data_IF_533930678645
#
_entry.id   IF_533930678645
#
_cell.length_a   1.000
_cell.length_b   1.000
_cell.length_c   1.000
_cell.angle_alpha   90.00
_cell.angle_beta   90.00
_cell.angle_gamma   90.00
#
_symmetry.space_group_name_H-M   'P 1'
#
loop_
_entity.id
_entity.type
_entity.pdbx_description
1 polymer ?
#
# COMPACT_ATOMS: atom_id res chain seq x y z
N UNK A 1 16.99 9.32 -10.54
CA UNK A 1 16.19 8.96 -9.51
C UNK A 1 16.30 7.90 -8.65
N UNK A 2 15.99 7.51 -7.10
CA UNK A 2 15.97 6.38 -6.91
C UNK A 2 14.25 5.79 -6.82
N UNK A 3 14.17 4.09 -7.15
CA UNK A 3 12.96 3.84 -7.16
C UNK A 3 12.53 3.09 -5.19
N UNK A 4 11.52 4.21 -5.45
CA UNK A 4 10.89 3.81 -3.82
C UNK A 4 9.86 3.59 -3.72
N UNK A 5 9.39 2.53 -2.80
CA UNK A 5 8.60 1.76 -2.63
C UNK A 5 7.80 2.20 -1.23
N UNK A 6 6.60 2.80 -1.21
CA UNK A 6 5.60 2.97 0.20
C UNK A 6 4.81 2.32 0.64
N UNK A 7 4.89 1.71 1.76
CA UNK A 7 4.05 0.35 2.14
C UNK A 7 3.48 1.36 3.14
N UNK A 8 2.58 0.46 3.89
CA UNK A 8 1.83 0.97 5.19
C UNK A 8 0.29 0.00 4.89
N UNK A 9 -0.23 0.03 6.24
CA UNK A 9 -2.00 -0.66 6.34
C UNK A 9 -2.80 0.61 5.40
N UNK A 10 -4.01 -0.11 5.41
CA UNK A 10 -4.94 0.84 4.97
C UNK A 10 -5.61 2.04 5.89
N UNK A 11 -5.45 3.06 5.15
CA UNK A 11 -5.70 4.52 6.19
C UNK A 11 -4.32 5.41 6.55
N UNK A 12 -3.58 4.87 5.94
CA UNK A 12 -2.18 5.32 6.53
C UNK A 12 -1.69 6.73 5.26
N UNK A 13 -2.14 6.89 4.34
CA UNK A 13 -2.53 7.90 3.46
C UNK A 13 -1.29 8.01 1.97
N UNK A 14 -1.18 6.35 1.33
CA UNK A 14 -0.09 5.99 0.73
C UNK A 14 -0.90 6.78 -0.77
N UNK A 15 -1.94 6.57 -1.34
CA UNK A 15 -2.67 7.59 -2.40
C UNK A 15 -2.20 8.47 -2.41
N UNK A 16 -2.64 9.47 -0.95
CA UNK A 16 -2.20 10.47 -1.10
C UNK A 16 -1.17 11.06 -0.94
N UNK A 17 0.08 10.24 -0.97
CA UNK A 17 1.40 11.02 -0.63
C UNK A 17 1.47 10.33 -2.26
N UNK A 18 1.26 9.35 -3.32
CA UNK A 18 1.58 9.12 -4.30
C UNK A 18 0.76 10.77 -5.08
N UNK A 19 0.07 10.94 -5.07
CA UNK A 19 -0.63 12.11 -5.94
C UNK A 19 -0.20 13.00 -5.21
N UNK A 20 0.34 14.06 -4.50
CA UNK A 20 1.38 14.70 -3.32
C UNK A 20 2.66 14.65 -4.65
N UNK A 21 3.51 13.63 -4.43
CA UNK A 21 4.63 13.37 -4.84
C UNK A 21 4.24 14.02 -6.80
N UNK A 22 3.52 13.11 -7.30
CA UNK A 22 3.00 13.54 -8.77
C UNK A 22 2.75 15.01 -9.45
N UNK A 23 1.81 15.70 -8.53
CA UNK A 23 1.56 16.77 -8.48
C UNK A 23 2.94 17.96 -8.24
N UNK A 24 4.31 17.62 -7.89
CA UNK A 24 5.25 18.38 -7.70
C UNK A 24 6.49 17.46 -8.91
N UNK A 25 5.48 17.34 -9.81
CA UNK A 25 6.36 16.91 -11.01
C UNK A 25 7.12 14.96 -10.29
N UNK A 26 7.05 14.62 -9.08
CA UNK A 26 8.05 13.60 -8.80
C UNK A 26 7.09 12.13 -9.49
N UNK A 27 8.00 11.47 -9.82
CA UNK A 27 7.11 10.31 -11.29
C UNK A 27 7.19 9.90 -9.91
N UNK A 28 5.51 8.87 -9.79
CA UNK A 28 4.93 8.41 -8.74
C UNK A 28 3.66 8.11 -9.41
N UNK A 29 3.50 6.24 -8.28
CA UNK A 29 1.74 5.90 -8.49
C UNK A 29 1.47 5.22 -7.73
N UNK A 30 0.44 4.72 -7.48
CA UNK A 30 -0.62 3.95 -6.61
C UNK A 30 -0.26 2.84 -7.49
N UNK A 31 -0.24 1.97 -6.64
CA UNK A 31 -0.23 0.30 -7.39
C UNK A 31 -1.91 -0.33 -7.58
N UNK A 32 -2.61 0.42 -6.43
CA UNK A 32 -4.38 0.27 -6.53
C UNK A 32 -4.77 1.06 -8.02
N UNK A 33 -3.92 1.93 -8.11
CA UNK A 33 -5.04 2.88 -9.11
C UNK A 33 -4.31 2.69 -10.90
N UNK A 34 -3.49 1.87 -10.96
CA UNK A 34 -3.02 1.49 -12.62
C UNK A 34 -3.68 0.15 -12.87
N UNK A 35 -4.66 0.12 -13.99
CA UNK A 35 -5.75 -1.03 -13.98
C UNK A 35 -4.73 -2.57 -14.18
N UNK A 36 -4.94 -3.57 -13.58
CA UNK A 36 -4.51 -4.90 -13.92
C UNK A 36 -3.06 -4.66 -13.31
N UNK A 37 -3.18 -3.75 -12.42
CA UNK A 37 -1.55 -4.44 -11.88
C UNK A 37 -2.03 -5.36 -10.32
N UNK A 38 -3.08 -5.22 -9.45
CA UNK A 38 -3.16 -6.00 -8.57
C UNK A 38 -4.42 -6.36 -9.00
N UNK A 39 -4.87 -7.78 -8.05
CA UNK A 39 -5.46 -7.90 -8.65
C UNK A 39 -6.33 -9.10 -6.88
N UNK A 40 -7.42 -9.40 -7.05
CA UNK A 40 -7.95 -10.88 -5.77
C UNK A 40 -7.39 -11.78 -6.86
N UNK A 41 -6.61 -12.69 -6.36
CA UNK A 41 -6.40 -14.05 -6.10
C UNK A 41 -7.00 -15.37 -5.34
N UNK A 42 -7.17 -16.00 -6.06
CA UNK A 42 -7.97 -17.43 -4.87
C UNK A 42 -6.51 -18.06 -4.63
N UNK A 43 -6.44 -18.06 -2.88
CA UNK A 43 -5.22 -18.84 -2.74
C UNK A 43 -5.26 -20.17 -2.88
N UNK A 44 -6.59 -20.84 -3.55
CA UNK A 44 -6.42 -22.31 -3.45
C UNK A 44 -6.10 -22.69 -4.94
N UNK A 45 -6.00 -21.93 -6.13
CA UNK A 45 -5.83 -22.11 -7.16
C UNK A 45 -5.09 -21.36 -8.34
N UNK A 46 -4.62 -19.82 -7.93
CA UNK A 46 -4.36 -18.70 -8.20
C UNK A 46 -4.82 -17.90 -9.03
N UNK A 47 -6.38 -18.52 -9.35
CA UNK A 47 -7.57 -17.63 -10.38
C UNK A 47 -7.48 -16.49 -10.04
N UNK A 48 -7.56 -15.56 -11.20
CA UNK A 48 -8.12 -14.35 -10.66
C UNK A 48 -9.37 -14.12 -10.49
N UNK A 49 -9.78 -13.00 -9.62
CA UNK A 49 -11.28 -13.37 -8.87
C UNK A 49 -11.57 -11.57 -9.18
N UNK A 50 -12.65 -11.08 -9.85
CA UNK A 50 -13.25 -10.30 -9.88
C UNK A 50 -14.43 -9.69 -9.10
N UNK A 51 -14.09 -8.55 -8.60
CA UNK A 51 -14.45 -8.51 -7.29
C UNK A 51 -15.89 -7.34 -7.20
N UNK A 52 -16.91 -8.11 -6.65
CA UNK A 52 -18.01 -6.99 -7.23
C UNK A 52 -18.79 -6.74 -5.80
N UNK A 53 -18.38 -7.50 -4.49
CA UNK A 53 -19.34 -7.81 -3.73
C UNK A 53 -18.52 -7.38 -2.20
N UNK A 54 -19.40 -7.27 -0.58
CA UNK A 54 -18.94 -6.88 0.31
C UNK A 54 -17.49 -7.63 0.63
N UNK A 55 -16.36 -7.48 0.83
CA UNK A 55 -15.38 -7.92 1.75
C UNK A 55 -16.09 -8.02 2.99
N UNK A 56 -16.55 -9.54 2.74
CA UNK A 56 -16.59 -10.57 4.43
C UNK A 56 -15.32 -11.44 4.52
N UNK A 57 -15.76 -11.34 5.92
CA UNK A 57 -14.43 -12.42 6.30
C UNK A 57 -14.18 -14.27 5.70
N UNK A 58 -14.81 -14.51 4.69
CA UNK A 58 -14.79 -15.63 4.20
C UNK A 58 -14.18 -15.59 2.91
N UNK A 59 -14.28 -14.17 2.15
CA UNK A 59 -13.52 -13.60 0.76
C UNK A 59 -12.62 -13.54 1.66
N UNK A 60 -12.07 -12.74 2.52
CA UNK A 60 -10.36 -12.50 3.03
C UNK A 60 -9.46 -13.39 3.55
N UNK A 61 -9.82 -14.70 4.00
CA UNK A 61 -9.68 -15.70 4.25
C UNK A 61 -9.28 -16.96 3.04
N UNK A 62 -9.99 -16.48 2.36
CA UNK A 62 -10.19 -17.33 0.61
C UNK A 62 -9.28 -16.60 -0.61
N UNK A 63 -8.83 -15.27 -0.53
CA UNK A 63 -8.13 -14.51 -1.70
C UNK A 63 -6.98 -13.71 -1.06
N UNK A 64 -6.26 -13.61 -1.65
CA UNK A 64 -4.92 -12.38 -1.83
C UNK A 64 -4.98 -11.03 -2.62
N UNK A 65 -4.78 -10.17 -1.83
CA UNK A 65 -4.72 -9.04 -2.83
C UNK A 65 -3.10 -8.93 -3.46
N UNK A 66 -2.62 -9.37 -5.06
CA UNK A 66 -1.65 -9.28 -5.38
C UNK A 66 -1.13 -8.64 -6.65
N UNK A 67 -0.10 -7.97 -6.09
CA UNK A 67 0.65 -7.39 -7.37
C UNK A 67 1.50 -8.39 -8.52
N UNK A 68 0.67 -7.41 -9.95
CA UNK A 68 1.68 -8.14 -11.03
C UNK A 68 2.95 -8.29 -10.94
N UNK A 69 4.11 -8.80 -10.50
CA UNK A 69 5.56 -8.19 -10.43
C UNK A 69 6.20 -7.97 -11.86
N UNK A 70 5.75 -8.84 -13.27
CA UNK A 70 5.87 -8.74 -14.13
C UNK A 70 5.82 -7.19 -14.74
N UNK A 71 4.20 -6.81 -14.28
CA UNK A 71 3.89 -5.86 -15.15
C UNK A 71 4.64 -4.63 -14.12
N UNK A 72 4.29 -4.38 -13.19
CA UNK A 72 5.40 -3.40 -12.22
C UNK A 72 6.96 -3.55 -12.66
N UNK A 73 7.18 -4.58 -12.82
CA UNK A 73 8.63 -3.93 -13.40
C UNK A 73 9.02 -3.70 -14.84
N UNK A 74 7.85 -3.72 -15.97
CA UNK A 74 7.71 -2.87 -16.68
C UNK A 74 7.75 -1.42 -16.38
N UNK A 75 6.54 -1.10 -15.68
CA UNK A 75 6.21 0.38 -15.87
C UNK A 75 7.58 0.96 -14.92
N UNK A 76 8.14 0.21 -14.17
CA UNK A 76 9.38 1.00 -13.42
C UNK A 76 10.56 0.97 -14.57
N UNK A 77 10.65 0.24 -15.56
CA UNK A 77 11.72 0.38 -16.58
C UNK A 77 11.62 1.65 -17.41
N UNK A 78 10.29 2.14 -17.79
CA UNK A 78 9.72 3.32 -18.33
C UNK A 78 10.03 4.54 -17.52
N UNK A 79 10.89 4.87 -16.21
CA UNK A 79 11.19 5.59 -16.10
C UNK A 79 12.38 5.87 -14.94
N UNK A 80 12.95 7.05 -15.15
CA UNK A 80 14.00 7.20 -14.09
C UNK A 80 13.93 7.67 -13.19
N UNK A 81 13.71 6.22 -12.03
CA UNK A 81 13.14 6.38 -11.27
C UNK A 81 11.98 6.30 -10.73
N UNK A 82 10.97 6.10 -9.59
CA UNK A 82 9.80 6.06 -9.27
C UNK A 82 9.67 5.77 -7.59
N UNK A 83 8.76 6.30 -7.10
CA UNK A 83 8.01 6.07 -6.27
C UNK A 83 6.70 5.27 -6.53
N UNK A 84 6.74 4.41 -5.84
CA UNK A 84 5.76 3.42 -5.94
C UNK A 84 5.01 3.29 -4.33
N UNK A 85 3.39 3.69 -4.53
CA UNK A 85 2.71 3.34 -3.41
C UNK A 85 1.98 2.75 -3.61
N UNK A 86 1.50 1.70 -2.04
CA UNK A 86 0.32 0.86 -1.86
C UNK A 86 0.54 -0.52 -1.18
N UNK A 87 -0.12 -1.55 -1.09
CA UNK A 87 0.08 -2.21 -0.23
C UNK A 87 -0.79 -3.68 -1.15
N UNK A 88 -0.06 -5.08 -1.06
CA UNK A 88 -0.01 -6.45 -1.68
C UNK A 88 0.78 -7.41 -1.19
N UNK A 89 0.06 -8.13 -0.88
CA UNK A 89 0.36 -9.28 0.08
C UNK A 89 1.69 -9.98 -0.17
N UNK A 90 1.65 -9.91 -1.83
CA UNK A 90 3.21 -10.67 -2.24
C UNK A 90 4.24 -9.39 -2.15
N UNK A 91 4.37 -8.23 -1.61
CA UNK A 91 5.23 -7.06 -1.90
C UNK A 91 6.69 -7.54 -1.59
N UNK A 92 6.57 -8.19 -0.48
CA UNK A 92 8.25 -8.64 -0.19
C UNK A 92 8.89 -9.46 -1.45
N UNK A 93 8.35 -10.07 -2.38
CA UNK A 93 8.74 -10.38 -3.42
C UNK A 93 9.37 -9.69 -4.40
N UNK A 94 8.63 -7.91 -4.25
CA UNK A 94 9.59 -7.07 -5.43
C UNK A 94 10.05 -6.17 -4.64
N UNK A 95 10.05 -6.62 -3.23
CA UNK A 95 11.36 -5.40 -2.68
C UNK A 95 12.40 -5.18 -3.19
N UNK A 96 13.43 -6.34 -4.05
CA UNK A 96 14.65 -6.05 -4.78
C UNK A 96 14.57 -5.23 -5.55
N UNK A 97 12.96 -4.72 -6.33
CA UNK A 97 13.12 -4.21 -7.66
C UNK A 97 13.29 -2.12 -6.99
N UNK A 98 13.45 -2.00 -5.71
CA UNK A 98 13.69 -0.68 -4.97
C UNK A 98 14.86 -0.87 -4.00
N UNK A 99 15.12 0.81 -4.49
CA UNK A 99 16.75 0.80 -3.59
C UNK A 99 16.11 1.11 -1.72
N UNK A 100 14.85 1.56 -2.25
CA UNK A 100 14.34 1.70 -0.61
C UNK A 100 13.27 1.19 -0.20
N UNK A 101 12.36 0.52 0.96
CA UNK A 101 11.07 0.35 0.95
C UNK A 101 10.87 1.43 2.49
N UNK A 102 9.95 2.11 2.07
CA UNK A 102 9.65 3.38 3.49
C UNK A 102 8.19 2.13 3.89
N UNK A 103 8.33 2.45 5.56
CA UNK A 103 7.01 2.04 5.71
C UNK A 103 5.78 3.00 6.68
N UNK A 104 5.13 3.76 5.95
CA UNK A 104 4.05 4.72 7.12
C UNK A 104 3.29 3.69 7.99
N UNK A 105 3.99 4.27 9.40
CA UNK A 105 3.11 3.85 10.47
C UNK A 105 2.22 5.00 10.90
N UNK A 106 1.21 4.29 11.37
CA UNK A 106 0.15 4.98 11.82
C UNK A 106 -0.97 4.47 13.25
N UNK A 107 -0.87 5.37 13.84
CA UNK A 107 -1.60 4.97 15.12
C UNK A 107 -3.08 4.17 14.76
N UNK A 108 -3.62 2.86 15.19
CA UNK A 108 -4.88 2.89 15.13
C UNK A 108 -5.98 3.83 15.11
N UNK A 109 -6.36 4.75 16.18
CA UNK A 109 -7.34 5.98 16.03
C UNK A 109 -6.98 6.57 14.71
N UNK A 110 -6.06 7.54 14.69
CA UNK A 110 -5.80 7.90 13.18
C UNK A 110 -6.42 7.26 12.12
N UNK A 111 -5.52 6.04 11.75
CA UNK A 111 -6.08 5.08 10.51
C UNK A 111 -7.41 4.43 9.76
N UNK A 112 -7.82 4.36 11.27
CA UNK A 112 -9.65 4.49 11.22
C UNK A 112 -10.72 5.52 11.03
N UNK A 113 -10.09 6.71 11.89
CA UNK A 113 -10.78 8.01 11.63
C UNK A 113 -10.53 8.06 10.21
N UNK A 114 -9.42 8.16 9.42
CA UNK A 114 -8.78 8.40 7.80
C UNK A 114 -9.90 7.39 7.42
N UNK A 115 -9.98 6.16 7.29
CA UNK A 115 -10.74 5.10 7.03
C UNK A 115 -12.36 5.50 6.75
N UNK A 116 -12.88 5.83 7.82
CA UNK A 116 -14.06 6.36 7.95
C UNK A 116 -14.41 7.91 7.10
N UNK A 117 -13.78 8.80 7.33
CA UNK A 117 -13.56 9.84 6.68
C UNK A 117 -13.51 10.17 4.65
N UNK A 118 -12.40 9.14 4.50
CA UNK A 118 -12.28 9.03 2.81
C UNK A 118 -13.74 8.45 2.32
N UNK A 119 -13.82 8.88 0.97
CA UNK A 119 -15.06 8.57 -0.12
C UNK A 119 -14.82 7.90 -1.05
N UNK A 120 -13.33 7.32 -1.72
CA UNK A 120 -12.65 6.59 -2.82
C UNK A 120 -12.68 5.16 -2.76
N UNK A 121 -12.52 4.84 -1.34
CA UNK A 121 -12.93 3.17 -1.44
C UNK A 121 -13.37 3.03 0.14
N UNK A 122 -14.15 1.88 0.10
CA UNK A 122 -15.34 1.59 1.19
C UNK A 122 -14.11 0.48 2.00
N UNK A 123 -12.61 -0.09 1.71
CA UNK A 123 -12.50 -0.91 2.47
C UNK A 123 -11.99 -0.23 4.34
N UNK A 124 -12.48 -0.89 4.92
CA UNK A 124 -11.61 -1.21 6.16
C UNK A 124 -13.18 0.14 6.84
N UNK A 125 -14.54 0.10 6.15
CA UNK A 125 -15.77 1.10 7.05
C UNK A 125 -16.19 -0.08 7.55
N UNK A 126 -17.02 -1.21 8.11
CA UNK A 126 -17.43 -2.40 7.97
C UNK A 126 -16.67 -2.80 9.25
N UNK A 127 -17.23 -3.72 10.60
CA UNK A 127 -16.52 -3.91 11.71
C UNK A 127 -15.76 -4.91 11.71
N UNK A 128 -15.90 -5.64 10.30
CA UNK A 128 -15.11 -6.82 10.23
C UNK A 128 -13.57 -6.58 10.23
N UNK A 129 -13.71 -5.59 8.32
CA UNK A 129 -12.52 -4.89 8.05
C UNK A 129 -11.64 -4.26 9.38
N UNK A 130 -12.55 -3.17 9.57
CA UNK A 130 -11.82 -2.75 10.72
C UNK A 130 -11.31 -3.44 12.17
N UNK A 131 -11.83 -4.40 12.43
CA UNK A 131 -11.25 -5.94 13.56
C UNK A 131 -10.32 -6.56 12.66
N UNK A 132 -10.28 -6.71 11.05
CA UNK A 132 -9.16 -7.44 10.76
C UNK A 132 -7.94 -6.71 10.44
N UNK A 133 -7.81 -5.24 10.58
CA UNK A 133 -6.91 -4.25 10.48
C UNK A 133 -6.90 -4.11 12.01
N UNK A 134 -7.23 -4.25 13.09
CA UNK A 134 -6.94 -3.91 14.18
C UNK A 134 -6.17 -4.99 15.02
N UNK A 135 -6.25 -6.49 14.47
CA UNK A 135 -5.44 -7.64 14.58
C UNK A 135 -4.21 -8.22 14.00
N UNK A 136 -4.19 -7.27 12.34
CA UNK A 136 -3.00 -7.77 12.00
C UNK A 136 -2.00 -6.38 11.66
N UNK A 137 -2.21 -5.30 12.00
CA UNK A 137 -1.07 -4.25 11.88
C UNK A 137 -0.29 -4.12 12.07
N UNK A 138 -0.02 -4.82 13.68
CA UNK A 138 1.29 -4.95 14.16
C UNK A 138 2.19 -5.63 13.29
N UNK A 139 1.63 -7.26 13.32
CA UNK A 139 2.55 -8.14 13.03
C UNK A 139 2.97 -7.65 11.02
N UNK A 140 2.18 -6.86 10.26
CA UNK A 140 2.79 -6.51 9.75
C UNK A 140 3.41 -5.39 9.92
N UNK A 141 3.66 -4.72 10.62
CA UNK A 141 4.56 -3.56 10.41
C UNK A 141 5.73 -4.25 10.61
N UNK A 142 6.04 -5.37 11.92
CA UNK A 142 6.98 -6.43 12.42
C UNK A 142 7.83 -6.75 11.19
N UNK A 143 6.43 -7.44 10.49
CA UNK A 143 7.15 -8.06 9.46
C UNK A 143 8.14 -6.94 8.26
N UNK A 144 7.62 -6.09 7.63
CA UNK A 144 8.03 -5.07 7.15
C UNK A 144 9.41 -4.36 7.51
N UNK A 145 9.13 -4.06 8.73
CA UNK A 145 10.80 -3.94 9.56
C UNK A 145 11.57 -5.30 9.53
N UNK A 146 11.44 -6.08 9.80
CA UNK A 146 12.20 -7.00 9.96
C UNK A 146 12.92 -7.22 7.72
N UNK A 147 12.11 -7.00 7.23
CA UNK A 147 12.62 -7.13 5.90
C UNK A 147 13.36 -5.78 5.32
N UNK A 148 13.20 -4.95 5.97
CA UNK A 148 14.72 -3.49 5.53
C UNK A 148 13.48 -2.96 5.37
N UNK A 149 12.37 -2.42 5.70
CA UNK A 149 11.18 -1.03 5.50
C UNK A 149 12.16 -0.47 6.73
N UNK A 150 12.10 0.98 6.02
CA UNK A 150 11.76 2.55 7.32
C UNK A 150 11.20 2.84 7.61
N UNK A 151 10.84 3.27 8.69
CA UNK A 151 9.76 3.79 9.43
C UNK A 151 9.50 5.20 9.04
N UNK A 152 8.15 5.75 8.47
CA UNK A 152 8.08 7.02 8.67
C UNK A 152 6.73 7.33 9.21
N UNK A 153 6.70 7.76 10.45
CA UNK A 153 5.85 8.45 11.43
C UNK A 153 4.45 9.37 10.19
N UNK A 154 3.25 8.58 10.23
CA UNK A 154 2.39 8.86 9.63
C UNK A 154 1.12 9.45 10.03
N UNK A 155 1.34 9.77 11.65
CA UNK A 155 0.60 10.45 12.87
C UNK A 155 0.82 11.90 12.59
N UNK A 156 1.70 12.45 11.79
CA UNK A 156 1.74 13.50 11.40
C UNK A 156 1.05 14.15 10.37
N UNK A 157 1.00 15.80 9.95
CA UNK A 157 0.63 16.15 8.81
C UNK A 157 1.04 15.88 7.45
N UNK A 158 -0.33 15.93 6.60
CA UNK A 158 0.18 15.17 5.58
C UNK A 158 1.72 15.89 4.96
N UNK A 159 1.63 17.06 5.26
CA UNK A 159 2.82 17.87 4.66
C UNK A 159 4.05 17.54 5.31
N UNK A 160 4.31 17.22 6.84
CA UNK A 160 5.35 16.89 7.06
C UNK A 160 5.93 15.33 6.90
N UNK A 161 4.57 14.24 6.69
CA UNK A 161 5.20 13.11 5.87
C UNK A 161 5.55 13.05 4.62
N UNK A 162 5.14 13.80 3.75
CA UNK A 162 5.74 14.16 2.44
C UNK A 162 6.66 14.52 2.37
N UNK A 163 6.70 16.00 3.63
CA UNK A 163 8.20 16.06 3.87
C UNK A 163 9.70 14.68 4.16
N UNK A 164 9.23 14.17 4.85
CA UNK A 164 9.64 12.79 5.73
C UNK A 164 10.08 12.21 4.18
N UNK A 165 9.15 11.48 3.48
CA UNK A 165 9.48 11.17 1.86
C UNK A 165 10.55 11.34 0.93
N UNK A 166 10.15 12.71 0.62
CA UNK A 166 11.23 13.54 -0.60
C UNK A 166 12.89 13.77 0.21
N UNK A 167 13.01 13.52 1.73
CA UNK A 167 14.02 13.84 2.46
C UNK A 167 14.57 11.68 1.81
N UNK A 168 14.15 10.65 1.88
CA UNK A 168 14.31 9.42 1.15
C UNK A 168 14.33 9.19 0.36
N UNK A 169 14.11 9.77 -0.86
CA UNK A 169 14.25 10.17 -2.60
C UNK A 169 15.83 10.84 -3.09
#
# INVERSE_FOLDING_TARGET
>A
MKNIFITGISGTGKTTIARILHDKGIPSISIDEVPGLCSWVNCADGTIVDYEAVLDQTFIDAHMWVCDVAKLKHILAEHDGCVVCGHAENQTDFFGLFDKVLLLQCSPENFLNRIMQRTDNDFGKDETAQKYLLDTYKDFEEHMLANGAVAINADRTIEEVVASVIAEI
#
